data_IF_352031721596
#
_entry.id   IF_352031721596
#
_cell.length_a   1.000
_cell.length_b   1.000
_cell.length_c   1.000
_cell.angle_alpha   90.00
_cell.angle_beta   90.00
_cell.angle_gamma   90.00
#
_symmetry.space_group_name_H-M   'P 1'
#
loop_
_entity.id
_entity.type
_entity.pdbx_description
1 polymer ?
#
# COMPACT_ATOMS: atom_id res chain seq x y z
N UNK A 1 11.39 30.41 11.84
CA UNK A 1 9.91 29.33 11.90
C UNK A 1 9.98 29.26 13.53
N UNK A 2 10.86 28.50 14.65
CA UNK A 2 10.11 28.26 15.74
C UNK A 2 10.67 29.66 16.68
N UNK A 3 11.71 30.33 16.46
CA UNK A 3 11.99 31.39 16.89
C UNK A 3 11.25 32.43 16.95
N UNK A 4 10.48 32.52 15.44
CA UNK A 4 9.66 33.51 14.77
C UNK A 4 8.03 32.72 15.97
N UNK A 5 7.66 32.14 16.29
CA UNK A 5 6.79 31.56 17.35
C UNK A 5 6.86 31.81 18.65
N UNK A 6 7.97 32.27 18.47
CA UNK A 6 8.41 32.46 20.47
C UNK A 6 9.19 32.07 21.11
N UNK A 7 9.45 30.29 20.43
CA UNK A 7 10.63 29.67 21.26
C UNK A 7 11.81 29.71 21.16
N UNK A 8 12.45 29.81 22.10
CA UNK A 8 13.87 30.27 22.28
C UNK A 8 14.64 28.89 22.29
N UNK A 9 14.85 28.69 21.15
CA UNK A 9 15.85 27.04 20.48
C UNK A 9 17.41 27.29 19.87
N UNK A 10 18.02 26.47 20.33
CA UNK A 10 19.19 26.82 19.48
C UNK A 10 19.40 25.21 18.29
N UNK A 11 20.37 25.44 17.22
CA UNK A 11 20.23 24.08 16.12
C UNK A 11 20.29 22.75 16.80
N UNK A 12 21.04 23.12 17.78
CA UNK A 12 21.64 21.97 18.42
C UNK A 12 20.01 21.10 19.34
N UNK A 13 19.77 22.13 20.03
CA UNK A 13 18.23 21.63 20.46
C UNK A 13 17.03 20.95 19.28
N UNK A 14 17.36 21.86 18.38
CA UNK A 14 16.14 21.65 17.36
C UNK A 14 16.52 19.80 16.72
N UNK A 15 18.10 19.54 16.30
CA UNK A 15 18.17 18.43 15.80
C UNK A 15 18.13 17.72 16.92
N UNK A 16 18.29 17.60 18.27
CA UNK A 16 17.84 16.98 19.26
C UNK A 16 16.55 16.20 18.99
N UNK A 17 15.62 16.78 18.90
CA UNK A 17 13.96 17.17 18.88
C UNK A 17 13.89 16.23 18.01
N UNK A 18 14.36 16.70 16.48
CA UNK A 18 14.30 16.11 15.13
C UNK A 18 14.88 14.42 15.40
N UNK A 19 15.72 14.40 15.95
CA UNK A 19 15.99 12.46 16.37
C UNK A 19 14.93 12.27 17.66
N UNK A 20 14.61 12.93 18.85
CA UNK A 20 13.60 12.35 19.67
C UNK A 20 12.19 12.28 19.00
N UNK A 21 11.74 12.86 18.01
CA UNK A 21 11.03 12.81 17.51
C UNK A 21 10.74 11.93 15.81
N UNK A 22 11.53 11.02 15.79
CA UNK A 22 12.08 10.21 15.04
C UNK A 22 11.80 10.75 13.10
N UNK A 23 11.98 12.04 12.87
CA UNK A 23 11.73 12.97 11.93
C UNK A 23 12.35 12.49 10.80
N UNK A 24 11.84 12.35 9.22
CA UNK A 24 12.83 11.32 8.46
C UNK A 24 12.23 12.57 7.08
N UNK A 25 14.26 13.03 6.35
CA UNK A 25 14.07 13.73 5.41
C UNK A 25 13.19 13.35 3.98
N UNK A 26 12.46 13.63 3.68
CA UNK A 26 12.02 13.60 2.18
C UNK A 26 11.72 14.86 1.02
N UNK A 27 11.98 14.31 -0.18
CA UNK A 27 11.72 14.80 -1.07
C UNK A 27 10.69 14.99 -1.27
N UNK A 28 10.04 16.02 -1.85
CA UNK A 28 8.45 16.38 -2.23
C UNK A 28 8.71 16.53 -4.01
N UNK A 29 7.34 16.04 -4.01
CA UNK A 29 6.99 16.35 -5.71
C UNK A 29 7.52 17.64 -6.38
N UNK A 30 7.67 18.76 -5.76
CA UNK A 30 8.15 19.73 -5.80
C UNK A 30 9.84 20.03 -6.04
N UNK A 31 10.32 18.69 -5.94
CA UNK A 31 11.74 18.87 -5.86
C UNK A 31 12.09 19.62 -4.74
N UNK A 32 11.33 19.88 -3.77
CA UNK A 32 11.93 20.73 -2.23
C UNK A 32 12.11 19.51 -0.71
N UNK A 33 12.98 19.55 -0.10
CA UNK A 33 13.13 18.67 1.03
C UNK A 33 11.63 19.12 2.26
N UNK A 34 10.92 18.64 2.60
CA UNK A 34 10.48 18.36 4.29
C UNK A 34 11.37 17.47 4.98
N UNK A 35 10.97 17.60 6.25
CA UNK A 35 10.58 17.35 7.93
C UNK A 35 9.64 16.41 8.01
N UNK A 36 9.23 15.19 7.95
CA UNK A 36 7.84 14.28 8.84
C UNK A 36 7.71 13.30 9.32
N UNK A 37 6.69 13.00 10.06
CA UNK A 37 7.15 12.01 10.69
C UNK A 37 7.15 10.75 9.80
N UNK A 38 7.20 9.73 10.58
CA UNK A 38 7.43 8.29 9.62
C UNK A 38 6.14 8.02 9.89
N UNK A 39 4.92 7.96 10.06
CA UNK A 39 3.61 7.79 9.84
C UNK A 39 2.66 8.89 9.40
N UNK A 40 3.53 10.12 9.02
CA UNK A 40 2.68 10.87 8.01
C UNK A 40 3.57 10.54 6.50
N UNK A 41 4.34 9.34 6.45
CA UNK A 41 4.73 9.08 5.03
C UNK A 41 4.16 7.61 4.91
N UNK A 42 3.26 7.14 5.99
CA UNK A 42 2.35 6.42 5.20
C UNK A 42 1.60 6.75 3.99
N UNK A 43 1.50 8.07 3.84
CA UNK A 43 0.90 8.70 2.71
C UNK A 43 2.26 7.91 1.54
N UNK A 44 2.40 6.81 1.51
CA UNK A 44 2.75 6.34 -0.02
C UNK A 44 1.87 6.84 -1.17
N UNK A 45 1.86 7.18 -2.12
CA UNK A 45 0.89 6.65 -3.50
C UNK A 45 0.02 6.08 -2.87
N UNK A 46 -1.62 6.40 -3.00
CA UNK A 46 -2.42 5.27 -3.03
C UNK A 46 -2.36 3.77 -3.01
N UNK A 47 -1.40 3.70 -4.08
CA UNK A 47 -1.00 2.17 -4.66
C UNK A 47 -0.45 1.55 -3.21
N UNK A 48 0.89 2.19 -2.57
CA UNK A 48 0.96 1.61 -1.38
C UNK A 48 0.65 1.50 -0.10
N UNK A 49 -0.68 1.91 0.18
CA UNK A 49 -1.51 1.84 1.53
C UNK A 49 -2.02 0.13 0.68
N UNK A 50 -2.79 0.11 -0.55
CA UNK A 50 -3.60 -0.92 -0.93
C UNK A 50 -3.12 -2.27 -1.01
N UNK A 51 -1.23 -2.30 -1.72
CA UNK A 51 -0.20 -3.47 -1.54
C UNK A 51 0.06 -3.34 0.02
N UNK A 52 0.11 -2.51 1.18
CA UNK A 52 0.08 -2.86 2.20
C UNK A 52 -1.26 -3.93 2.73
N UNK A 53 -2.47 -3.40 2.81
CA UNK A 53 -3.61 -4.06 3.03
C UNK A 53 -3.49 -5.36 2.28
N UNK A 54 -3.45 -5.21 0.74
CA UNK A 54 -2.88 -6.56 -0.51
C UNK A 54 -2.29 -7.97 0.52
N UNK A 55 -1.06 -7.45 1.14
CA UNK A 55 -0.02 -8.38 1.24
C UNK A 55 -0.44 -8.76 3.17
N UNK A 56 -0.89 -7.98 3.83
CA UNK A 56 -1.39 -7.93 5.48
C UNK A 56 -2.72 -8.61 5.11
N UNK A 57 -3.53 -8.83 4.17
CA UNK A 57 -4.94 -9.56 4.25
C UNK A 57 -4.40 -11.34 3.59
N UNK A 58 -3.74 -11.60 2.83
CA UNK A 58 -3.94 -12.59 1.80
C UNK A 58 -3.31 -13.55 2.35
N UNK A 59 -3.63 -14.95 2.65
CA UNK A 59 -3.05 -16.02 3.29
C UNK A 59 -2.89 -16.92 2.09
N UNK A 60 -3.77 -17.34 0.90
CA UNK A 60 -3.36 -17.62 -0.61
C UNK A 60 -3.70 -17.14 -1.57
N UNK A 61 -3.33 -17.88 -3.10
CA UNK A 61 -3.47 -17.46 -4.13
C UNK A 61 -4.26 -18.91 -4.77
N UNK A 62 -5.01 -18.91 -5.60
CA UNK A 62 -5.18 -20.19 -6.58
C UNK A 62 -5.69 -20.14 -8.05
N UNK A 63 -5.70 -20.84 -8.84
CA UNK A 63 -6.09 -20.03 -10.38
C UNK A 63 -6.97 -21.43 -11.03
N UNK A 64 -7.84 -20.96 -11.61
CA UNK A 64 -8.51 -22.19 -12.56
C UNK A 64 -8.89 -21.55 -13.88
N UNK A 65 -8.78 -21.75 -14.76
CA UNK A 65 -8.86 -21.06 -16.28
C UNK A 65 -8.80 -19.39 -16.40
N UNK A 66 -9.75 -18.84 -16.24
CA UNK A 66 -9.62 -16.84 -16.09
C UNK A 66 -10.07 -16.66 -14.67
N UNK A 67 -10.44 -17.76 -13.76
CA UNK A 67 -10.46 -17.33 -12.56
C UNK A 67 -9.52 -17.05 -11.50
N UNK A 68 -9.37 -16.02 -11.02
CA UNK A 68 -8.47 -16.36 -9.85
C UNK A 68 -8.93 -16.26 -8.35
N UNK A 69 -8.79 -17.21 -7.32
CA UNK A 69 -9.54 -17.05 -6.30
C UNK A 69 -7.83 -16.41 -4.84
N UNK A 70 -8.35 -15.62 -4.13
CA UNK A 70 -7.62 -15.24 -3.21
C UNK A 70 -8.21 -15.32 -1.70
N UNK A 71 -7.70 -16.35 -1.10
CA UNK A 71 -7.94 -16.44 0.07
C UNK A 71 -7.30 -15.60 1.16
N UNK A 72 -8.18 -14.68 2.23
CA UNK A 72 -7.93 -13.98 3.13
C UNK A 72 -7.86 -14.03 4.97
N UNK A 73 -7.59 -13.25 5.57
CA UNK A 73 -8.15 -13.71 6.70
C UNK A 73 -9.35 -13.14 7.23
N UNK A 74 -10.60 -14.02 7.64
CA UNK A 74 -11.19 -14.07 8.16
C UNK A 74 -11.99 -12.44 8.29
N UNK A 75 -12.79 -11.94 7.47
CA UNK A 75 -13.48 -10.38 7.27
C UNK A 75 -12.96 -9.35 6.66
N UNK A 76 -11.72 -9.74 5.95
CA UNK A 76 -11.02 -9.05 4.76
C UNK A 76 -10.93 -8.86 3.86
N UNK A 77 -11.80 -9.87 3.34
CA UNK A 77 -12.58 -10.19 1.98
C UNK A 77 -13.13 -8.85 1.37
N UNK A 78 -13.71 -7.88 1.88
CA UNK A 78 -13.96 -6.64 1.34
C UNK A 78 -12.90 -5.80 1.08
N UNK A 79 -12.14 -5.73 2.22
CA UNK A 79 -10.77 -4.41 2.02
C UNK A 79 -10.11 -5.46 0.92
N UNK A 80 -9.46 -6.75 0.96
CA UNK A 80 -8.79 -7.27 0.03
C UNK A 80 -8.57 -6.74 -1.62
N UNK A 81 -10.15 -7.11 -1.81
CA UNK A 81 -11.32 -6.71 -3.16
C UNK A 81 -11.06 -5.47 -3.45
N UNK A 82 -11.13 -4.67 -2.34
CA UNK A 82 -10.90 -2.46 -2.71
C UNK A 82 -9.47 -2.93 -3.52
N UNK A 83 -8.62 -3.56 -2.54
CA UNK A 83 -7.55 -3.23 -2.88
C UNK A 83 -6.76 -3.51 -4.14
N UNK A 84 -7.17 -4.89 -4.36
CA UNK A 84 -7.09 -5.19 -5.66
C UNK A 84 -7.69 -4.29 -7.11
N UNK A 85 -8.70 -3.99 -6.86
CA UNK A 85 -9.29 -3.23 -7.88
C UNK A 85 -8.84 -1.68 -7.99
N UNK A 86 -8.08 -1.08 -6.60
CA UNK A 86 -7.79 -0.23 -6.42
C UNK A 86 -5.96 0.24 -6.79
N UNK A 87 -5.44 -1.23 -7.38
CA UNK A 87 -4.00 -1.55 -7.69
C UNK A 87 -3.92 -1.39 -9.10
N UNK A 88 -5.25 -1.62 -10.13
CA UNK A 88 -5.28 -1.54 -11.87
C UNK A 88 -4.34 -2.63 -11.61
N UNK A 89 -4.70 -3.94 -12.07
CA UNK A 89 -4.01 -4.99 -11.93
C UNK A 89 -4.51 -5.28 -13.78
N UNK A 90 -3.74 -5.51 -14.72
CA UNK A 90 -3.72 -5.55 -15.51
C UNK A 90 -4.45 -6.83 -16.36
N UNK A 91 -5.47 -6.92 -16.93
CA UNK A 91 -5.91 -7.92 -17.61
C UNK A 91 -7.11 -8.56 -16.49
N UNK A 92 -7.35 -7.93 -15.57
CA UNK A 92 -8.69 -8.29 -14.67
C UNK A 92 -9.87 -7.88 -15.04
N UNK A 93 -11.15 -8.15 -15.66
CA UNK A 93 -12.50 -7.55 -15.79
C UNK A 93 -12.98 -7.02 -14.44
N UNK A 94 -12.48 -7.36 -13.25
CA UNK A 94 -13.27 -7.35 -11.83
C UNK A 94 -13.41 -8.32 -10.87
N UNK A 95 -13.84 -8.16 -9.62
CA UNK A 95 -13.53 -8.49 -8.23
C UNK A 95 -15.00 -8.80 -7.40
N UNK A 96 -15.37 -10.17 -7.09
CA UNK A 96 -15.90 -10.44 -5.85
C UNK A 96 -15.74 -11.04 -4.79
N UNK A 97 -15.69 -9.77 -3.85
CA UNK A 97 -15.99 -10.03 -2.22
C UNK A 97 -16.50 -10.96 -1.77
N UNK A 98 -16.24 -11.80 -0.93
CA UNK A 98 -17.15 -12.82 0.03
C UNK A 98 -16.24 -12.08 1.33
N UNK A 99 -16.78 -13.15 2.73
CA UNK A 99 -15.78 -12.68 3.89
C UNK A 99 -14.73 -12.80 4.12
N UNK A 100 -13.94 -14.06 3.16
CA UNK A 100 -12.68 -14.53 3.69
C UNK A 100 -12.40 -14.78 2.30
N UNK A 101 -12.50 -14.57 1.48
CA UNK A 101 -12.27 -15.48 0.19
C UNK A 101 -12.96 -13.75 -1.34
N UNK A 102 -11.66 -13.41 -1.97
CA UNK A 102 -11.84 -12.40 -3.13
C UNK A 102 -12.22 -13.70 -4.73
N UNK A 103 -13.02 -13.45 -5.51
CA UNK A 103 -12.80 -13.90 -6.82
C UNK A 103 -12.62 -13.01 -7.72
N UNK A 104 -11.54 -13.41 -8.66
CA UNK A 104 -11.23 -11.97 -9.63
C UNK A 104 -11.54 -13.10 -10.66
N UNK A 105 -12.12 -12.30 -11.88
CA UNK A 105 -12.48 -12.69 -13.35
C UNK A 105 -11.49 -11.98 -14.48
N UNK A 106 -10.38 -12.98 -14.88
CA UNK A 106 -9.62 -12.24 -15.75
C UNK A 106 -10.49 -12.27 -17.56
N UNK A 107 -9.43 -11.37 -18.48
CA UNK A 107 -10.11 -11.32 -19.46
C UNK A 107 -10.18 -12.35 -20.90
N UNK A 108 -9.18 -13.11 -20.18
CA UNK A 108 -8.88 -14.04 -21.34
C UNK A 108 -8.07 -14.84 -20.15
N UNK A 109 -7.97 -16.55 -19.87
CA UNK A 109 -7.00 -17.47 -19.44
C UNK A 109 -6.04 -17.52 -19.82
N UNK A 110 -5.38 -17.15 -20.71
CA UNK A 110 -3.98 -16.89 -20.95
C UNK A 110 -2.97 -16.13 -19.99
N UNK A 111 -3.90 -14.92 -19.79
CA UNK A 111 -3.45 -14.04 -19.02
C UNK A 111 -3.00 -14.45 -17.54
N UNK A 112 -4.04 -15.30 -17.32
CA UNK A 112 -3.18 -15.97 -15.58
C UNK A 112 -1.85 -15.81 -15.29
N UNK A 113 -0.62 -16.50 -15.72
CA UNK A 113 0.47 -16.32 -15.57
C UNK A 113 0.91 -14.80 -15.14
N UNK A 114 0.73 -14.09 -16.12
CA UNK A 114 0.83 -12.49 -15.96
C UNK A 114 0.92 -11.72 -14.73
N UNK A 115 -0.60 -12.12 -13.76
CA UNK A 115 -1.12 -11.81 -13.28
C UNK A 115 -1.00 -12.09 -11.98
N UNK A 116 -0.45 -13.49 -12.07
CA UNK A 116 0.24 -13.89 -10.91
C UNK A 116 1.42 -13.50 -10.22
N UNK A 117 1.88 -13.33 -11.66
CA UNK A 117 3.73 -12.34 -11.27
C UNK A 117 3.21 -11.39 -10.55
N UNK A 118 2.01 -10.39 -11.05
CA UNK A 118 2.05 -8.97 -10.64
C UNK A 118 1.77 -9.48 -8.90
N UNK A 119 0.59 -10.18 -8.72
CA UNK A 119 0.65 -10.57 -7.78
C UNK A 119 1.97 -11.13 -6.26
N UNK A 120 2.42 -12.02 -7.10
CA UNK A 120 3.93 -12.07 -6.25
C UNK A 120 4.97 -10.65 -5.96
N UNK A 121 5.24 -10.04 -6.90
CA UNK A 121 5.52 -8.91 -6.56
C UNK A 121 5.25 -7.82 -5.40
N UNK A 122 3.83 -7.97 -5.62
CA UNK A 122 3.42 -7.20 -4.48
C UNK A 122 3.25 -8.02 -3.16
N UNK A 123 2.99 -9.25 -3.13
CA UNK A 123 3.82 -9.57 -1.74
C UNK A 123 5.14 -9.67 -1.57
N UNK A 124 5.86 -9.62 -2.07
CA UNK A 124 7.28 -9.67 -1.55
C UNK A 124 7.91 -8.24 -1.43
#
# INVERSE_FOLDING_TARGET
MLIDKGYKVTQATVSRDIKDLQLVKVLTNSGRYKYVLPTAHSSGPISDRFTKIFRETILNISSSGNLILVKTLSGCGPAAGEAIDSLGITHTIGSVAGDNTVLIILDDPSNKDVVLEQFNVLLN
#
